data_IF_580391603237
#
_entry.id   IF_580391603237
#
_cell.length_a   1.000
_cell.length_b   1.000
_cell.length_c   1.000
_cell.angle_alpha   90.00
_cell.angle_beta   90.00
_cell.angle_gamma   90.00
#
_symmetry.space_group_name_H-M   'P 1'
#
loop_
_entity.id
_entity.type
_entity.pdbx_description
1 polymer ?
#
# COMPACT_ATOMS: atom_id res chain seq x y z
N UNK A 1 -9.00 -6.28 -2.72
CA UNK A 1 -9.03 -5.49 -1.36
C UNK A 1 -7.88 -4.05 -1.75
N UNK A 2 -8.34 -3.13 -1.50
CA UNK A 2 -7.91 -1.99 -1.66
C UNK A 2 -6.69 -1.93 -0.36
N UNK A 3 -5.53 -1.97 -0.36
CA UNK A 3 -4.37 -2.16 0.61
C UNK A 3 -4.22 -0.75 1.05
N UNK A 4 -4.04 -0.95 2.74
CA UNK A 4 -3.45 0.39 3.39
C UNK A 4 -2.72 1.14 2.59
N UNK A 5 -2.39 2.42 2.81
CA UNK A 5 -1.12 3.21 2.54
C UNK A 5 -0.65 3.70 3.64
N UNK A 6 1.16 4.13 3.65
CA UNK A 6 1.42 5.12 4.83
C UNK A 6 3.25 5.21 3.78
N UNK A 7 3.15 6.66 3.44
CA UNK A 7 4.18 6.95 2.92
C UNK A 7 5.33 7.88 4.64
N UNK A 8 6.76 7.59 4.55
CA UNK A 8 7.50 8.54 5.34
C UNK A 8 8.42 8.64 4.51
N UNK A 9 9.39 9.36 4.81
CA UNK A 9 11.05 9.80 4.03
C UNK A 9 11.75 8.72 3.85
N UNK A 10 11.19 7.73 4.25
CA UNK A 10 12.40 6.24 4.62
C UNK A 10 11.50 4.68 4.52
N UNK A 11 11.58 4.02 3.64
CA UNK A 11 11.25 2.57 3.86
C UNK A 11 10.86 2.29 5.02
N UNK A 12 12.11 2.21 5.84
CA UNK A 12 11.98 1.36 7.36
C UNK A 12 11.18 2.08 8.38
N UNK A 13 10.92 3.74 7.89
CA UNK A 13 10.31 4.78 9.12
C UNK A 13 8.89 4.30 8.61
N UNK A 14 8.47 4.33 7.26
CA UNK A 14 6.99 3.95 6.94
C UNK A 14 6.96 2.56 7.36
N UNK A 15 7.44 1.39 7.22
CA UNK A 15 7.31 0.44 7.51
C UNK A 15 6.82 0.38 9.30
N UNK A 16 7.70 0.74 10.19
CA UNK A 16 7.68 1.12 11.48
C UNK A 16 6.71 2.03 12.09
N UNK A 17 5.97 2.53 11.55
CA UNK A 17 4.60 3.52 11.56
C UNK A 17 3.19 2.99 11.51
N UNK A 18 3.50 2.24 10.07
CA UNK A 18 2.36 1.30 9.67
C UNK A 18 2.24 0.53 10.29
N UNK A 19 2.90 -0.51 10.85
CA UNK A 19 2.99 -1.74 11.82
C UNK A 19 2.96 -1.21 12.79
N UNK A 20 3.21 -0.35 13.53
CA UNK A 20 3.27 -0.43 15.26
C UNK A 20 2.00 0.73 15.40
N UNK A 21 1.51 1.60 14.58
CA UNK A 21 0.64 2.57 14.68
C UNK A 21 -0.92 1.79 14.85
N UNK A 22 -1.61 2.78 14.26
CA UNK A 22 -3.55 2.71 14.44
C UNK A 22 -3.54 1.64 12.95
N UNK A 23 -3.02 2.00 12.16
CA UNK A 23 -3.15 0.59 11.26
C UNK A 23 -2.87 -0.70 11.58
N UNK A 24 -1.35 -0.82 12.31
CA UNK A 24 -0.71 -2.38 12.87
C UNK A 24 -2.19 -2.82 13.79
N UNK A 25 -2.06 -1.74 15.02
CA UNK A 25 -2.97 -2.25 15.56
C UNK A 25 -4.39 -2.69 15.14
N UNK A 26 -5.45 -1.91 14.68
CA UNK A 26 -6.45 -2.63 13.56
C UNK A 26 -6.34 -3.70 12.67
N UNK A 27 -5.06 -4.24 12.21
CA UNK A 27 -4.96 -5.33 11.54
C UNK A 27 -4.27 -6.17 12.68
N UNK A 28 -3.51 -5.75 13.77
CA UNK A 28 -3.55 -7.02 14.32
C UNK A 28 -4.88 -7.50 15.49
N UNK A 29 -5.52 -6.29 15.75
CA UNK A 29 -6.71 -7.12 16.90
C UNK A 29 -7.72 -7.15 15.97
N UNK A 30 -7.67 -6.96 14.67
CA UNK A 30 -9.32 -7.19 13.83
C UNK A 30 -9.14 -7.78 12.68
N UNK A 31 -8.23 -7.28 11.62
CA UNK A 31 -8.71 -7.67 10.68
C UNK A 31 -7.39 -9.29 10.81
N UNK A 32 -6.32 -9.37 10.85
CA UNK A 32 -5.60 -10.95 10.60
C UNK A 32 -6.53 -11.80 11.68
N UNK A 33 -6.86 -12.12 12.70
CA UNK A 33 -7.50 -12.80 13.44
C UNK A 33 -8.62 -13.15 12.37
N UNK A 34 -9.46 -12.04 11.96
CA UNK A 34 -11.01 -12.30 10.95
C UNK A 34 -10.42 -12.93 9.93
N UNK A 35 -9.28 -12.21 9.22
CA UNK A 35 -8.66 -13.56 7.71
C UNK A 35 -8.74 -14.41 8.09
N UNK A 36 -7.94 -15.14 9.39
CA UNK A 36 -6.96 -16.23 9.31
C UNK A 36 -8.20 -17.10 9.94
N UNK A 37 -9.36 -17.18 10.65
CA UNK A 37 -10.62 -17.88 11.01
C UNK A 37 -11.67 -17.86 9.91
N UNK A 38 -11.47 -17.75 8.50
CA UNK A 38 -12.45 -17.37 7.85
C UNK A 38 -11.60 -18.25 6.36
N UNK A 39 -10.34 -18.67 6.63
CA UNK A 39 -9.47 -19.40 5.72
C UNK A 39 -9.27 -18.51 4.56
N UNK A 40 -9.34 -17.23 4.66
CA UNK A 40 -9.16 -16.36 4.11
C UNK A 40 -7.68 -15.74 3.48
N UNK A 41 -6.28 -16.48 3.97
CA UNK A 41 -5.16 -16.14 4.58
C UNK A 41 -4.28 -15.29 2.94
N UNK A 42 -4.60 -16.88 2.07
CA UNK A 42 -4.40 -16.14 0.63
C UNK A 42 -4.69 -14.42 -0.07
N UNK A 43 -5.31 -14.10 0.59
CA UNK A 43 -5.63 -12.73 0.13
C UNK A 43 -4.51 -11.55 0.66
N UNK A 44 -3.81 -12.25 1.55
CA UNK A 44 -2.15 -11.47 2.33
C UNK A 44 -1.33 -12.29 1.87
N UNK A 45 -1.26 -13.30 1.19
CA UNK A 45 -0.03 -13.48 0.88
C UNK A 45 0.68 -12.75 -0.32
N UNK A 46 1.71 -11.92 -0.34
CA UNK A 46 2.69 -11.97 -1.19
C UNK A 46 2.90 -13.35 -1.83
N UNK A 47 3.44 -14.23 -1.83
CA UNK A 47 3.51 -15.82 -2.23
C UNK A 47 2.50 -16.75 -2.02
N UNK A 48 2.31 -18.02 -2.67
CA UNK A 48 1.23 -18.89 -2.12
C UNK A 48 2.43 -19.66 -1.41
N UNK A 49 3.46 -19.79 -1.11
CA UNK A 49 4.05 -20.68 -0.54
C UNK A 49 4.32 -20.09 0.93
N UNK A 50 4.31 -18.90 0.95
CA UNK A 50 4.28 -18.31 2.91
C UNK A 50 2.95 -19.31 3.46
N UNK A 51 3.79 -19.16 4.68
CA UNK A 51 2.44 -19.89 5.43
C UNK A 51 1.83 -18.80 6.37
N UNK A 52 0.50 -19.31 6.86
CA UNK A 52 -0.21 -18.37 7.52
C UNK A 52 0.68 -18.13 8.87
N UNK A 53 1.50 -18.52 9.82
CA UNK A 53 2.14 -18.20 11.07
C UNK A 53 3.28 -16.96 10.27
N UNK A 54 3.26 -16.68 9.39
CA UNK A 54 4.20 -15.22 8.30
C UNK A 54 3.40 -14.46 8.73
N UNK A 55 2.06 -14.03 8.90
CA UNK A 55 1.45 -13.33 8.61
C UNK A 55 1.08 -12.48 10.05
N UNK A 56 1.89 -11.24 10.12
CA UNK A 56 1.80 -10.26 10.77
C UNK A 56 1.86 -9.05 10.20
N UNK A 57 1.60 -7.57 10.90
CA UNK A 57 1.98 -6.47 10.66
C UNK A 57 3.19 -6.24 9.93
N UNK A 58 4.16 -6.27 10.36
CA UNK A 58 5.29 -5.92 9.67
C UNK A 58 5.45 -6.95 8.32
N UNK A 59 4.93 -7.74 8.12
CA UNK A 59 4.89 -8.64 7.03
C UNK A 59 3.90 -8.10 5.83
N UNK A 60 2.57 -7.62 6.51
CA UNK A 60 1.75 -6.78 5.48
C UNK A 60 2.52 -5.97 5.13
N UNK A 61 2.98 -4.62 6.01
CA UNK A 61 3.66 -3.40 5.84
C UNK A 61 4.83 -3.64 4.39
N UNK A 62 5.53 -4.43 4.81
CA UNK A 62 6.65 -4.92 4.03
C UNK A 62 5.80 -5.92 2.30
N UNK A 63 5.50 -6.26 2.49
CA UNK A 63 5.08 -7.09 1.92
C UNK A 63 3.64 -6.97 0.78
N UNK A 64 2.60 -6.31 1.13
CA UNK A 64 1.56 -6.35 0.79
C UNK A 64 0.38 -5.09 0.61
N UNK A 65 0.98 -4.45 1.35
CA UNK A 65 0.34 -2.91 1.68
C UNK A 65 1.53 -1.73 0.99
N UNK A 66 0.92 -0.86 1.04
CA UNK A 66 1.44 0.45 0.03
C UNK A 66 2.41 1.64 1.18
N UNK A 67 3.32 0.77 1.36
CA UNK A 67 4.03 1.20 2.47
C UNK A 67 5.19 1.07 1.93
N UNK A 68 5.94 2.46 2.22
CA UNK A 68 7.10 2.87 2.00
C UNK A 68 7.85 4.29 2.05
N UNK A 69 9.27 4.56 1.58
CA UNK A 69 9.13 5.98 0.94
C UNK A 69 8.59 6.39 0.19
N UNK A 70 8.30 7.53 -0.72
CA UNK A 70 7.58 7.82 -1.76
C UNK A 70 7.66 7.05 -2.95
N UNK A 71 8.95 6.90 -3.60
CA UNK A 71 9.68 5.70 -4.45
C UNK A 71 9.11 4.67 -4.52
N UNK A 72 8.92 4.27 -3.13
CA UNK A 72 9.05 3.09 -3.07
C UNK A 72 7.10 2.47 -3.26
N UNK A 73 6.64 3.52 -2.52
CA UNK A 73 5.29 3.52 -2.82
C UNK A 73 4.68 3.78 -4.01
N UNK A 74 5.86 4.51 -4.85
CA UNK A 74 4.92 4.89 -6.42
C UNK A 74 5.32 3.46 -7.12
N UNK A 75 6.57 3.23 -7.07
CA UNK A 75 6.73 1.56 -7.68
C UNK A 75 5.51 0.75 -7.18
N UNK A 76 4.79 0.65 -5.94
CA UNK A 76 4.06 -0.36 -5.85
C UNK A 76 2.90 -0.10 -6.25
N UNK A 77 2.39 0.86 -6.17
CA UNK A 77 1.07 1.37 -7.06
C UNK A 77 0.99 1.24 -8.65
N UNK A 78 2.04 1.89 -9.05
CA UNK A 78 2.35 1.01 -10.94
C UNK A 78 2.33 -0.15 -10.81
N UNK A 79 3.21 -1.07 -9.68
CA UNK A 79 3.06 -2.36 -10.04
C UNK A 79 1.51 -3.30 -10.23
N UNK A 80 0.81 -2.26 -8.86
CA UNK A 80 -0.39 -2.74 -8.66
C UNK A 80 -1.35 -2.09 -10.23
N UNK A 81 -1.12 -0.96 -10.33
CA UNK A 81 -1.72 -0.62 -11.76
C UNK A 81 -1.53 -1.39 -12.81
N UNK A 82 -0.75 -1.87 -13.57
CA UNK A 82 -0.28 -2.44 -14.64
C UNK A 82 -0.91 -4.42 -14.10
N UNK A 83 -0.74 -4.73 -13.23
CA UNK A 83 -1.65 -6.57 -12.80
C UNK A 83 -2.61 -6.06 -12.66
N UNK A 84 -3.31 -5.02 -12.41
CA UNK A 84 -5.00 -4.88 -12.91
C UNK A 84 -5.42 -4.54 -14.02
N UNK A 85 -4.63 -4.06 -15.04
CA UNK A 85 -4.81 -3.34 -16.35
C UNK A 85 -5.48 -2.24 -15.95
N UNK A 86 -5.15 -1.67 -14.68
CA UNK A 86 -5.10 -0.28 -14.49
C UNK A 86 -6.37 0.17 -13.66
N UNK A 87 -6.39 1.34 -13.14
CA UNK A 87 -7.56 2.13 -12.25
C UNK A 87 -7.65 3.42 -12.61
N UNK A 88 -8.76 4.26 -12.20
CA UNK A 88 -9.22 5.73 -12.07
C UNK A 88 -8.48 6.54 -11.09
N UNK A 89 -8.72 5.94 -10.34
CA UNK A 89 -8.29 6.19 -8.74
C UNK A 89 -7.89 5.08 -7.47
N UNK A 90 -6.66 5.36 -6.55
CA UNK A 90 -6.69 4.80 -5.52
C UNK A 90 -6.89 4.91 -4.20
N UNK A 91 -8.06 4.62 -3.81
CA UNK A 91 -8.80 4.53 -2.30
C UNK A 91 -8.04 4.32 -1.23
N UNK A 92 -8.01 5.72 -0.47
CA UNK A 92 -7.20 5.63 1.13
C UNK A 92 -8.04 4.94 2.15
N UNK A 93 -7.59 4.46 3.07
CA UNK A 93 -7.99 4.11 4.13
C UNK A 93 -7.22 4.87 5.00
N UNK A 94 -8.31 5.18 5.83
CA UNK A 94 -8.76 6.25 7.20
C UNK A 94 -9.06 5.23 8.52
N UNK A 95 -7.59 5.51 9.41
CA UNK A 95 -7.90 5.01 10.44
C UNK A 95 -8.02 6.27 11.90
N UNK A 96 -7.56 5.66 12.94
CA UNK A 96 -8.37 6.35 13.94
C UNK A 96 -6.70 7.54 14.22
N UNK A 97 -6.10 8.09 13.56
CA UNK A 97 -4.87 8.75 13.78
C UNK A 97 -4.70 10.20 14.53
N UNK A 98 -6.28 9.95 15.98
CA UNK A 98 -6.07 11.53 16.74
C UNK A 98 -5.20 11.53 17.69
N UNK A 99 -4.33 10.75 18.23
CA UNK A 99 -2.96 10.74 18.73
C UNK A 99 -1.49 11.18 17.83
N UNK A 100 -1.95 10.09 16.75
CA UNK A 100 -1.03 10.80 15.61
C UNK A 100 -0.72 11.69 14.43
N UNK A 101 -1.63 12.71 14.43
CA UNK A 101 -2.57 13.44 13.58
C UNK A 101 -1.37 13.96 12.48
N UNK A 102 0.09 14.08 12.64
CA UNK A 102 1.39 14.89 12.49
C UNK A 102 1.89 13.75 11.08
N UNK A 103 1.61 12.81 11.81
CA UNK A 103 2.81 11.85 11.36
C UNK A 103 1.54 11.35 10.25
N UNK A 104 0.16 11.45 10.10
CA UNK A 104 -0.90 10.60 8.84
C UNK A 104 -0.97 11.91 7.98
N UNK A 105 -0.78 13.43 8.44
CA UNK A 105 -1.31 14.55 7.42
C UNK A 105 0.16 14.22 6.54
N UNK A 106 1.56 14.21 7.14
CA UNK A 106 2.49 13.91 6.74
C UNK A 106 2.70 13.34 5.53
N UNK A 107 1.48 12.04 5.63
CA UNK A 107 1.47 10.54 5.03
C UNK A 107 0.78 11.41 3.53
N UNK A 108 -0.59 11.91 3.83
CA UNK A 108 -1.01 12.35 2.95
C UNK A 108 0.29 13.30 2.18
N UNK A 109 0.46 13.96 2.50
CA UNK A 109 1.11 15.06 1.69
C UNK A 109 2.00 14.42 0.66
N UNK A 110 2.59 13.76 1.19
CA UNK A 110 3.98 12.60 0.81
C UNK A 110 2.88 12.30 -0.64
N UNK A 111 1.76 11.48 -0.32
CA UNK A 111 0.95 10.59 -1.24
C UNK A 111 0.48 11.65 -2.40
N UNK A 112 0.07 13.18 -2.20
CA UNK A 112 -0.64 13.50 -3.21
C UNK A 112 0.98 14.55 -3.81
N UNK A 113 1.18 14.55 -3.58
CA UNK A 113 2.79 15.83 -3.80
C UNK A 113 3.89 14.75 -4.50
N UNK A 114 4.14 13.48 -3.71
CA UNK A 114 5.23 12.74 -4.17
C UNK A 114 5.12 11.89 -4.42
N UNK A 115 4.36 11.00 -4.39
CA UNK A 115 4.07 9.46 -5.09
C UNK A 115 2.55 9.67 -6.10
N UNK A 116 1.34 10.14 -6.08
CA UNK A 116 0.35 10.52 -7.25
C UNK A 116 1.46 10.81 -8.46
N UNK A 117 2.40 12.16 -8.46
CA UNK A 117 2.43 12.56 -9.77
C UNK A 117 3.76 11.27 -10.22
N UNK A 118 4.54 10.98 -9.82
CA UNK A 118 4.91 9.70 -9.81
C UNK A 118 4.39 8.25 -11.11
N UNK A 119 3.02 7.94 -10.20
CA UNK A 119 2.27 7.15 -10.91
C UNK A 119 1.44 7.83 -12.21
N UNK A 120 1.01 9.34 -12.14
CA UNK A 120 0.27 9.96 -13.49
C UNK A 120 1.51 9.77 -14.37
N UNK A 121 2.78 10.19 -13.90
CA UNK A 121 3.66 10.39 -15.41
C UNK A 121 3.68 9.16 -15.84
N UNK A 122 3.88 7.66 -14.96
CA UNK A 122 4.01 6.49 -15.63
C UNK A 122 2.83 5.82 -16.55
N UNK A 123 1.16 6.42 -15.90
CA UNK A 123 0.16 6.34 -16.74
C UNK A 123 0.19 6.76 -17.77
N UNK A 124 0.56 8.07 -18.06
CA UNK A 124 0.17 8.93 -19.14
C UNK A 124 1.48 8.76 -20.18
N UNK A 125 2.66 7.72 -19.79
CA UNK A 125 3.49 7.24 -20.84
C UNK A 125 3.16 6.35 -21.39
N UNK A 126 2.70 5.31 -20.34
CA UNK A 126 2.17 4.00 -20.72
C UNK A 126 0.90 3.81 -21.77
N UNK A 127 -0.10 5.18 -21.67
CA UNK A 127 -1.19 5.66 -22.65
C UNK A 127 -0.77 5.58 -24.27
N UNK A 128 0.71 6.54 -24.03
CA UNK A 128 0.99 7.28 -25.40
C UNK A 128 1.29 6.07 -26.28
N UNK A 129 2.44 5.11 -25.46
CA UNK A 129 3.03 3.96 -26.15
C UNK A 129 1.95 3.18 -26.40
N UNK A 130 0.91 2.97 -25.76
CA UNK A 130 -0.20 2.15 -26.70
C UNK A 130 -1.12 2.82 -28.13
N UNK A 131 -1.28 3.73 -27.88
CA UNK A 131 -1.55 5.14 -28.91
C UNK A 131 -0.72 4.58 -30.13
N UNK A 132 0.62 5.01 -30.14
CA UNK A 132 1.94 4.68 -31.05
C UNK A 132 1.95 3.25 -31.76
N UNK A 133 1.49 2.46 -30.84
CA UNK A 133 1.96 0.72 -31.83
C UNK A 133 0.28 0.44 -32.15
N UNK A 134 -0.83 1.38 -32.48
CA UNK A 134 -2.06 0.81 -33.22
C UNK A 134 -2.18 1.81 -34.33
N UNK A 135 -1.16 2.86 -34.74
CA UNK A 135 -0.60 3.83 -35.57
C UNK A 135 0.15 3.45 -36.94
#
# INVERSE_FOLDING_TARGET
MSPPFFVAETDEEAVRLASTGEIGRFWDEYMIPGILRRGLSGFVKADPSHTDDMINTEYLARNVWLVGSPETVARKAITLYEETGGFGSLLGMCFDFIDDMDAWLLNLDLMKNKVMPLVEAHVAASHKGAALKVA
#
